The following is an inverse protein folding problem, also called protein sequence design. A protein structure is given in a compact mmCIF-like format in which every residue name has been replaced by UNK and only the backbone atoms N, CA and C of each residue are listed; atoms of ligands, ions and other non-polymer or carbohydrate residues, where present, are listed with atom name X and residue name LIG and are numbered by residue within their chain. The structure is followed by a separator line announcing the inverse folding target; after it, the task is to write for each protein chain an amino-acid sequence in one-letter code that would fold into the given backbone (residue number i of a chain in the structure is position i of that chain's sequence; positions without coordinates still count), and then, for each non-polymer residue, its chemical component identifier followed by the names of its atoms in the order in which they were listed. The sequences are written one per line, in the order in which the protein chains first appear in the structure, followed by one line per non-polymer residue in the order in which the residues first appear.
data_IF_709697116039
#
_entry.id   IF_709697116039
#
_cell.length_a   1.000
_cell.length_b   1.000
_cell.length_c   1.000
_cell.angle_alpha   90.00
_cell.angle_beta   90.00
_cell.angle_gamma   90.00
#
_symmetry.space_group_name_H-M   'P 1'
#
loop_
_entity.id
_entity.type
_entity.pdbx_description
1 polymer ?
#
# COMPACT_ATOMS: atom_id res chain seq x y z
N UNK A 1 -4.05 19.24 12.51
CA UNK A 1 -2.61 19.11 11.97
C UNK A 1 -2.12 17.83 12.36
N UNK A 2 -1.33 17.49 11.01
CA UNK A 2 0.11 16.67 11.68
C UNK A 2 0.04 15.60 10.33
N UNK A 3 -0.99 15.50 9.90
CA UNK A 3 -1.13 14.27 8.45
C UNK A 3 0.61 14.32 7.38
N UNK A 4 0.89 15.59 7.05
CA UNK A 4 2.04 16.36 6.67
C UNK A 4 3.59 15.77 7.37
N UNK A 5 3.31 16.09 8.85
CA UNK A 5 4.43 15.34 9.28
C UNK A 5 4.44 14.18 9.92
N UNK A 6 3.33 13.08 9.74
CA UNK A 6 3.31 11.90 9.88
C UNK A 6 3.91 11.70 8.53
N UNK A 7 3.75 11.79 7.55
CA UNK A 7 3.53 11.34 5.98
C UNK A 7 5.36 11.82 6.04
N UNK A 8 6.11 12.85 6.37
CA UNK A 8 7.59 13.48 6.39
C UNK A 8 8.04 12.04 7.04
N UNK A 9 7.61 11.78 8.27
CA UNK A 9 8.14 10.72 9.18
C UNK A 9 7.90 9.59 8.61
N UNK A 10 7.21 9.21 7.98
CA UNK A 10 7.01 7.55 7.21
C UNK A 10 8.33 7.75 6.17
N UNK A 11 8.03 8.88 5.46
CA UNK A 11 8.95 8.87 4.28
C UNK A 11 10.67 8.61 4.76
N UNK A 12 11.15 9.42 5.85
CA UNK A 12 12.26 9.34 6.48
C UNK A 12 12.97 7.86 7.18
N UNK A 13 11.93 7.87 8.06
CA UNK A 13 11.72 6.73 9.58
C UNK A 13 10.97 5.58 9.35
N UNK A 14 10.48 5.49 7.83
CA UNK A 14 9.34 4.11 7.51
C UNK A 14 10.23 2.88 7.35
N UNK A 15 10.19 1.73 7.49
CA UNK A 15 10.47 0.70 7.35
C UNK A 15 9.65 0.25 5.62
N UNK A 16 10.69 -0.24 5.18
CA UNK A 16 10.29 -1.05 3.97
C UNK A 16 9.68 -2.28 4.21
N UNK A 17 8.24 -2.72 3.76
CA UNK A 17 7.94 -4.19 4.38
C UNK A 17 7.32 -4.84 2.64
N UNK A 18 7.85 -6.25 2.78
CA UNK A 18 6.67 -6.92 1.51
C UNK A 18 5.78 -7.19 1.93
N UNK A 19 4.39 -7.03 1.12
CA UNK A 19 3.38 -7.40 1.11
C UNK A 19 2.32 -7.84 -0.06
N UNK A 20 1.41 -8.04 -0.03
CA UNK A 20 0.71 -9.07 -1.12
C UNK A 20 -0.62 -8.06 -1.63
N UNK A 21 -0.78 -8.08 -2.50
CA UNK A 21 -2.42 -7.97 -3.49
C UNK A 21 -3.34 -8.59 -2.68
N UNK A 22 -4.20 -8.29 -2.22
CA UNK A 22 -5.70 -9.06 -1.58
C UNK A 22 -7.01 -8.75 -2.04
N UNK A 23 -7.06 -7.75 -2.99
CA UNK A 23 -8.12 -7.55 -3.88
C UNK A 23 -8.11 -6.04 -4.54
N UNK A 24 -8.94 -6.11 -5.50
CA UNK A 24 -9.27 -5.01 -6.77
C UNK A 24 -10.22 -4.01 -6.39
N UNK A 25 -10.05 -2.75 -6.82
CA UNK A 25 -11.32 -2.02 -6.32
C UNK A 25 -11.22 -1.04 -7.20
N UNK A 26 -12.39 -1.55 -8.52
CA UNK A 26 -12.95 -0.47 -9.70
C UNK A 26 -13.84 0.41 -8.90
N UNK A 27 -13.20 1.91 -8.85
CA UNK A 27 -14.32 2.89 -7.83
C UNK A 27 -15.15 3.17 -9.19
N UNK A 28 -16.32 3.62 -8.99
CA UNK A 28 -17.33 4.19 -9.82
C UNK A 28 -17.22 5.72 -10.41
N UNK A 29 -16.41 6.52 -9.16
CA UNK A 29 -16.08 7.42 -9.91
C UNK A 29 -14.41 8.35 -9.22
N UNK A 30 -14.01 7.21 -8.63
CA UNK A 30 -12.82 7.60 -8.41
C UNK A 30 -11.56 6.16 -8.80
N UNK A 31 -10.17 6.85 -8.77
CA UNK A 31 -9.35 5.81 -9.47
C UNK A 31 -9.34 4.62 -8.97
N UNK A 32 -9.52 3.42 -9.86
CA UNK A 32 -9.06 1.45 -9.44
C UNK A 32 -8.14 2.26 -7.87
N UNK A 33 -8.22 1.32 -7.21
CA UNK A 33 -7.31 0.91 -5.92
C UNK A 33 -7.01 -0.61 -5.72
N UNK A 34 -5.92 -0.55 -5.29
CA UNK A 34 -5.53 -2.36 -4.51
C UNK A 34 -5.14 -1.88 -3.12
N UNK A 35 -6.48 -3.11 -2.78
CA UNK A 35 -5.71 -3.52 -1.32
C UNK A 35 -4.68 -4.54 -0.99
N UNK A 36 -3.99 -3.66 -0.11
CA UNK A 36 -2.68 -5.08 0.20
C UNK A 36 -2.62 -5.27 1.41
N UNK A 37 -1.92 -6.56 1.99
CA UNK A 37 -1.95 -6.26 3.72
C UNK A 37 -0.66 -7.09 3.79
N UNK A 38 0.38 -6.62 4.51
CA UNK A 38 1.41 -7.47 5.28
C UNK A 38 1.14 -7.96 6.49
N UNK A 39 2.55 -8.77 6.70
CA UNK A 39 2.71 -8.99 8.57
C UNK A 39 4.14 -8.20 9.10
N UNK A 40 3.81 -7.73 10.01
CA UNK A 40 4.46 -7.08 11.13
C UNK A 40 4.25 -7.88 12.19
N UNK A 41 5.46 -8.39 13.10
CA UNK A 41 5.42 -8.94 14.60
C UNK A 41 3.72 -9.33 14.65
N UNK A 42 3.75 -10.37 13.97
CA UNK A 42 2.51 -11.43 14.14
C UNK A 42 1.22 -10.67 13.65
N UNK A 43 1.28 -9.50 14.02
CA UNK A 43 0.04 -8.81 13.08
C UNK A 43 -0.31 -8.38 11.77
N UNK A 44 -1.33 -8.46 11.30
CA UNK A 44 -1.54 -8.66 9.46
C UNK A 44 -1.84 -7.11 9.95
N UNK A 45 -1.93 -6.40 8.68
CA UNK A 45 -2.34 -4.81 8.81
C UNK A 45 -2.22 -4.66 7.23
N UNK A 46 -3.12 -3.53 6.86
CA UNK A 46 -3.91 -3.23 5.34
C UNK A 46 -2.88 -2.01 5.17
N UNK A 47 -2.85 -1.94 3.26
CA UNK A 47 -2.60 -0.66 2.93
C UNK A 47 -3.29 -0.62 1.78
N UNK A 48 -3.52 0.32 1.15
CA UNK A 48 -4.23 0.77 -0.15
C UNK A 48 -3.32 1.51 -1.00
N UNK A 49 -3.24 1.20 -2.56
CA UNK A 49 -2.53 1.61 -3.95
C UNK A 49 -3.67 2.09 -4.80
N UNK A 50 -3.62 3.50 -5.00
CA UNK A 50 -4.73 3.91 -6.32
C UNK A 50 -3.31 3.63 -7.53
N UNK A 51 -4.26 3.34 -8.61
CA UNK A 51 -3.63 3.13 -9.80
C UNK A 51 -4.56 4.50 -11.06
N UNK A 52 -3.72 4.80 -11.48
CA UNK A 52 -4.60 6.02 -12.09
C UNK A 52 -4.26 5.35 -13.65
N UNK A 53 -3.50 4.18 -13.90
CA UNK A 53 -3.02 3.45 -15.34
C UNK A 53 -4.28 2.32 -15.28
N UNK A 54 -5.46 2.64 -15.96
CA UNK A 54 -6.28 1.48 -16.19
C UNK A 54 -5.57 0.13 -16.91
N UNK A 55 -4.88 0.17 -17.92
CA UNK A 55 -4.16 -0.67 -18.27
C UNK A 55 -2.97 -1.42 -17.36
N UNK A 56 -2.21 -1.33 -16.83
CA UNK A 56 -1.19 -1.73 -15.62
C UNK A 56 -1.93 -2.38 -14.40
N UNK A 57 -3.83 -1.38 -13.92
CA UNK A 57 -4.36 -1.89 -13.10
C UNK A 57 -4.61 -3.65 -13.34
N UNK A 58 -5.62 -3.69 -14.52
CA UNK A 58 -6.05 -4.81 -15.23
C UNK A 58 -4.79 -6.07 -15.13
N UNK A 59 -3.21 -5.77 -15.45
CA UNK A 59 -2.47 -6.06 -15.51
C UNK A 59 -1.83 -7.29 -13.90
N UNK A 60 -2.43 -6.43 -12.94
CA UNK A 60 -2.03 -6.58 -11.55
C UNK A 60 -2.82 -7.54 -11.10
N UNK A 61 -2.17 -8.69 -10.77
CA UNK A 61 -2.85 -9.88 -10.28
C UNK A 61 -2.64 -9.92 -8.49
N UNK A 62 -3.87 -10.68 -7.99
CA UNK A 62 -3.90 -11.16 -6.14
C UNK A 62 -2.90 -11.65 -5.62
N UNK A 63 -2.44 -11.51 -4.90
CA UNK A 63 -0.88 -12.13 -4.55
C UNK A 63 0.02 -11.70 -5.10
N UNK A 64 0.09 -10.43 -6.09
CA UNK A 64 1.37 -9.79 -6.40
C UNK A 64 2.23 -9.15 -5.45
N UNK A 65 3.46 -9.32 -5.49
CA UNK A 65 4.28 -8.81 -4.34
C UNK A 65 4.29 -7.32 -4.07
N UNK A 66 4.03 -6.69 -3.04
CA UNK A 66 4.36 -4.91 -3.27
C UNK A 66 5.00 -4.81 -2.10
N UNK A 67 5.82 -3.34 -2.57
CA UNK A 67 6.76 -2.75 -1.40
C UNK A 67 5.48 -1.92 -0.45
N UNK A 68 6.06 -1.88 0.64
CA UNK A 68 4.83 -1.25 1.68
C UNK A 68 6.12 -0.12 2.63
N UNK A 69 5.90 1.30 2.89
CA UNK A 69 6.61 2.05 3.75
C UNK A 69 5.70 2.11 4.79
N UNK A 70 6.38 1.39 6.46
CA UNK A 70 5.27 0.99 7.30
C UNK A 70 6.15 1.81 8.79
N UNK A 71 5.16 2.95 9.35
CA UNK A 71 5.89 2.93 10.60
C UNK A 71 4.99 2.21 11.71
N UNK A 72 5.76 2.30 13.16
CA UNK A 72 4.97 1.09 13.64
C UNK A 72 4.09 1.89 14.44
N UNK A 73 4.32 3.74 15.14
CA UNK A 73 3.48 3.93 15.35
C UNK A 73 2.38 4.78 15.06
N UNK A 74 1.88 4.89 13.67
CA UNK A 74 0.93 5.03 12.89
C UNK A 74 0.96 3.95 11.87
N UNK A 75 0.59 2.65 11.85
CA UNK A 75 -0.15 1.79 11.40
C UNK A 75 -0.76 2.18 10.19
N UNK A 76 -2.14 2.88 10.26
CA UNK A 76 -3.13 4.04 9.90
C UNK A 76 -2.82 4.23 8.26
N UNK A 77 -1.42 4.97 8.30
CA UNK A 77 -0.56 5.77 7.84
C UNK A 77 0.08 4.62 6.60
N UNK A 78 0.16 3.76 6.74
CA UNK A 78 1.13 2.98 5.75
C UNK A 78 1.00 3.21 4.27
N UNK A 79 1.83 3.23 3.78
CA UNK A 79 1.46 3.92 1.87
C UNK A 79 1.98 2.14 1.49
N UNK A 80 1.47 1.80 0.44
CA UNK A 80 2.18 1.35 -0.40
C UNK A 80 3.03 1.63 -1.58
N UNK A 81 4.47 1.36 -1.90
CA UNK A 81 5.14 2.46 -2.62
C UNK A 81 5.11 1.93 -3.69
N UNK A 82 5.37 1.07 -4.57
CA UNK A 82 5.28 0.20 -5.81
C UNK A 82 5.00 -1.23 -5.54
N UNK A 83 4.76 -2.02 -6.67
CA UNK A 83 4.82 -3.32 -7.10
C UNK A 83 5.40 -3.89 -7.33
N UNK A 84 6.48 -5.19 -6.44
CA UNK A 84 7.75 -5.39 -6.82
C UNK A 84 8.40 -6.66 -7.64
N UNK A 85 7.33 -6.35 -8.95
CA UNK A 85 7.32 -7.26 -10.11
C UNK A 85 6.53 -8.16 -10.33
N UNK A 86 6.05 -7.96 -11.58
CA UNK A 86 5.86 -9.15 -12.61
C UNK A 86 7.26 -10.08 -12.34
#
# INVERSE_FOLDING_TARGET
MNTNRIQNRIDKEGIYIKGIVVKKEYGAKSPPWLTTNFKYDGKTYKSNLSITDSNEFEKIELTDSVLIKFIKEYPKMNRTEKLLNK
#
